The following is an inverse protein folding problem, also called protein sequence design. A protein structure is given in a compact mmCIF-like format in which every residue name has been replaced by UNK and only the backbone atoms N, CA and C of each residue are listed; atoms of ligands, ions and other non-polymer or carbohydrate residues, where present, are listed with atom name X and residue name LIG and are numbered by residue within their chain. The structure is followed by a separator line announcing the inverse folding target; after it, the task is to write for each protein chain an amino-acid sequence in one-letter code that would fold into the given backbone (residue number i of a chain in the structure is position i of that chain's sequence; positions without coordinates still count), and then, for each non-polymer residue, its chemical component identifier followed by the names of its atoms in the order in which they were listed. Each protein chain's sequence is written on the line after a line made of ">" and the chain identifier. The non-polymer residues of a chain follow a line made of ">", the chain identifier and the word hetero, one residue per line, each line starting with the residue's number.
data_IF_425218629082
#
_entry.id   IF_425218629082
#
_cell.length_a   1.000
_cell.length_b   1.000
_cell.length_c   1.000
_cell.angle_alpha   90.00
_cell.angle_beta   90.00
_cell.angle_gamma   90.00
#
_symmetry.space_group_name_H-M   'P 1'
#
loop_
_entity.id
_entity.type
_entity.pdbx_description
1 polymer ?
#
# COMPACT_ATOMS: atom_id res chain seq x y z
N UNK A 1 -41.88 65.08 -60.39
CA UNK A 1 -41.99 66.01 -58.91
C UNK A 1 -41.55 65.11 -57.57
N UNK A 2 -40.71 65.85 -56.70
CA UNK A 2 -40.84 65.35 -55.45
C UNK A 2 -41.54 64.23 -54.79
N UNK A 3 -41.76 63.07 -53.82
CA UNK A 3 -40.35 63.28 -52.57
C UNK A 3 -40.80 61.69 -52.28
N UNK A 4 -40.29 60.86 -52.03
CA UNK A 4 -39.66 60.95 -50.66
C UNK A 4 -40.66 59.97 -49.70
N UNK A 5 -40.37 58.62 -48.90
CA UNK A 5 -40.45 58.43 -47.68
C UNK A 5 -41.51 57.67 -47.03
N UNK A 6 -41.67 57.31 -45.78
CA UNK A 6 -41.18 56.64 -45.10
C UNK A 6 -41.97 55.40 -44.02
N UNK A 7 -40.79 54.40 -43.85
CA UNK A 7 -41.63 54.37 -42.55
C UNK A 7 -41.73 52.54 -41.95
N UNK A 8 -40.78 51.91 -41.48
CA UNK A 8 -40.71 50.13 -40.74
C UNK A 8 -41.84 50.60 -39.99
N UNK A 9 -42.38 48.94 -39.65
CA UNK A 9 -42.61 48.00 -39.01
C UNK A 9 -41.92 46.45 -38.93
N UNK A 10 -41.80 46.20 -37.59
CA UNK A 10 -41.43 45.35 -37.07
C UNK A 10 -41.89 44.47 -36.65
N UNK A 11 -41.59 42.72 -37.18
CA UNK A 11 -42.69 41.73 -36.84
C UNK A 11 -41.64 40.85 -36.71
N UNK A 12 -41.26 39.96 -35.37
CA UNK A 12 -40.62 39.13 -35.23
C UNK A 12 -41.46 37.45 -35.33
N UNK A 13 -40.66 36.37 -36.29
CA UNK A 13 -41.06 35.35 -36.09
C UNK A 13 -39.67 34.41 -36.03
N UNK A 14 -39.85 33.38 -34.81
CA UNK A 14 -39.54 32.57 -34.77
C UNK A 14 -38.43 31.52 -35.26
N UNK A 15 -37.01 31.42 -35.96
CA UNK A 15 -36.32 30.41 -36.53
C UNK A 15 -36.06 29.24 -35.23
N UNK A 16 -36.75 28.14 -35.48
CA UNK A 16 -36.68 26.85 -34.63
C UNK A 16 -35.02 26.26 -34.54
N UNK A 17 -34.55 26.25 -33.49
CA UNK A 17 -33.05 25.67 -33.03
C UNK A 17 -34.00 24.30 -32.89
N UNK A 18 -32.87 23.26 -33.65
CA UNK A 18 -33.33 22.12 -34.19
C UNK A 18 -31.90 21.58 -33.06
N UNK A 19 -32.81 21.85 -31.46
CA UNK A 19 -31.64 21.04 -30.95
C UNK A 19 -31.82 19.18 -30.66
N UNK A 20 -31.44 18.60 -31.26
CA UNK A 20 -31.06 17.23 -31.80
C UNK A 20 -30.74 16.75 -30.35
N UNK A 21 -31.45 15.81 -29.61
CA UNK A 21 -31.31 15.22 -28.49
C UNK A 21 -29.10 14.39 -29.07
N UNK A 22 -28.14 14.96 -28.17
CA UNK A 22 -27.15 14.32 -27.45
C UNK A 22 -27.55 13.19 -27.19
N UNK A 23 -27.67 12.25 -27.88
CA UNK A 23 -27.47 10.74 -27.64
C UNK A 23 -26.28 10.07 -26.97
N UNK A 24 -25.92 10.19 -25.65
CA UNK A 24 -24.17 9.87 -25.45
C UNK A 24 -24.41 8.79 -25.10
N UNK A 25 -23.79 8.32 -26.69
CA UNK A 25 -23.56 6.80 -26.71
C UNK A 25 -22.66 6.21 -26.13
N UNK A 26 -23.27 5.40 -24.57
CA UNK A 26 -22.53 5.01 -23.46
C UNK A 26 -22.29 3.32 -24.22
N UNK A 27 -21.70 3.53 -25.51
CA UNK A 27 -21.05 2.17 -26.27
C UNK A 27 -19.93 1.92 -27.34
N UNK A 28 -19.55 2.90 -27.31
CA UNK A 28 -18.12 2.92 -28.15
C UNK A 28 -16.65 2.23 -27.61
N UNK A 29 -16.93 1.88 -26.76
CA UNK A 29 -15.14 1.21 -25.89
C UNK A 29 -16.03 -0.08 -25.50
N UNK A 30 -15.17 -1.18 -26.88
CA UNK A 30 -15.60 -2.06 -26.69
C UNK A 30 -15.37 -2.94 -28.39
N UNK A 31 -15.46 -2.21 -29.31
CA UNK A 31 -15.84 -3.23 -30.89
C UNK A 31 -14.35 -3.02 -30.95
N UNK A 32 -13.39 -2.54 -30.69
CA UNK A 32 -11.90 -2.88 -30.97
C UNK A 32 -11.55 -3.40 -29.80
N UNK A 33 -10.42 -4.63 -29.63
CA UNK A 33 -9.38 -4.97 -28.88
C UNK A 33 -8.66 -4.27 -27.85
N UNK A 34 -8.41 -3.42 -29.07
CA UNK A 34 -6.90 -2.18 -28.88
C UNK A 34 -7.66 -1.06 -27.56
N UNK A 35 -9.07 -0.91 -27.82
CA UNK A 35 -9.78 -0.40 -26.78
C UNK A 35 -9.99 -0.71 -25.72
N UNK A 36 -10.89 -1.71 -25.54
CA UNK A 36 -10.74 -2.71 -24.63
C UNK A 36 -10.00 -2.73 -23.64
N UNK A 37 -8.44 -3.27 -24.08
CA UNK A 37 -7.64 -3.70 -23.46
C UNK A 37 -6.85 -1.97 -23.15
N UNK A 38 -7.00 -0.30 -23.69
CA UNK A 38 -6.97 0.55 -22.89
C UNK A 38 -7.48 0.95 -21.97
N UNK A 39 -8.65 0.69 -22.42
CA UNK A 39 -9.86 1.29 -20.97
C UNK A 39 -9.22 -0.02 -19.92
N UNK A 40 -8.99 -1.46 -20.11
CA UNK A 40 -8.87 -2.08 -18.87
C UNK A 40 -7.52 -1.63 -17.64
N UNK A 41 -6.10 -0.99 -18.74
CA UNK A 41 -5.47 -0.68 -18.35
C UNK A 41 -5.60 0.66 -17.88
N UNK A 42 -6.31 1.22 -18.32
CA UNK A 42 -6.36 2.87 -17.84
C UNK A 42 -7.33 3.17 -16.64
N UNK A 43 -8.30 1.43 -16.49
CA UNK A 43 -8.67 1.44 -15.20
C UNK A 43 -8.04 1.21 -14.07
N UNK A 44 -7.80 -0.09 -14.34
CA UNK A 44 -6.16 -0.56 -13.52
C UNK A 44 -5.57 1.08 -12.89
N UNK A 45 -5.02 1.27 -13.93
CA UNK A 45 -4.19 1.88 -13.68
C UNK A 45 -4.13 3.75 -12.24
N UNK A 46 -5.97 3.85 -12.84
CA UNK A 46 -6.32 4.51 -11.76
C UNK A 46 -6.97 3.55 -10.42
N UNK A 47 -6.99 2.96 -10.47
CA UNK A 47 -7.32 1.70 -8.88
C UNK A 47 -8.85 2.08 -9.10
N UNK A 48 -9.78 1.91 -10.18
CA UNK A 48 -10.84 2.06 -10.41
C UNK A 48 -10.75 0.12 -10.82
N UNK A 49 -11.11 -0.80 -9.97
CA UNK A 49 -11.04 -2.35 -9.18
C UNK A 49 -11.86 -2.47 -9.94
N UNK A 50 -13.43 -2.13 -9.65
CA UNK A 50 -14.76 -2.34 -9.98
C UNK A 50 -15.28 -1.88 -11.48
N UNK A 51 -14.11 -1.03 -11.90
CA UNK A 51 -14.17 -0.72 -13.65
C UNK A 51 -13.41 -1.76 -13.86
N UNK A 52 -12.06 -1.56 -13.69
CA UNK A 52 -11.10 -2.96 -14.39
C UNK A 52 -11.90 -4.00 -14.03
N UNK A 53 -12.75 -4.81 -13.31
CA UNK A 53 -12.91 -5.76 -13.26
C UNK A 53 -14.18 -6.32 -14.14
N UNK A 54 -15.43 -5.21 -14.30
CA UNK A 54 -16.17 -5.44 -15.61
C UNK A 54 -15.77 -5.46 -17.20
N UNK A 55 -13.92 -5.35 -16.99
CA UNK A 55 -13.92 -5.31 -18.75
C UNK A 55 -13.33 -6.73 -18.59
N UNK A 56 -13.56 -7.57 -17.61
CA UNK A 56 -12.63 -9.13 -17.96
C UNK A 56 -13.71 -10.00 -17.92
N UNK A 57 -13.58 -11.32 -18.59
CA UNK A 57 -14.42 -12.52 -18.23
C UNK A 57 -14.98 -12.95 -17.03
N UNK A 58 -14.15 -12.62 -15.87
CA UNK A 58 -14.44 -12.79 -14.58
C UNK A 58 -14.29 -11.78 -13.48
N UNK A 59 -15.52 -10.36 -13.51
CA UNK A 59 -15.46 -9.40 -12.75
C UNK A 59 -15.23 -9.46 -11.33
N UNK A 60 -15.75 -10.51 -10.88
CA UNK A 60 -15.38 -10.78 -9.31
C UNK A 60 -14.15 -10.99 -9.05
N UNK A 61 -13.57 -12.19 -9.55
CA UNK A 61 -11.98 -12.51 -9.17
C UNK A 61 -11.32 -11.55 -9.43
N UNK A 62 -11.17 -10.30 -10.68
CA UNK A 62 -10.74 -9.71 -10.99
C UNK A 62 -10.90 -8.14 -9.86
N UNK A 63 -11.50 -7.81 -9.83
CA UNK A 63 -12.17 -6.70 -8.91
C UNK A 63 -11.62 -7.24 -7.64
N UNK A 64 -11.21 -8.28 -7.18
CA UNK A 64 -10.88 -8.83 -5.64
C UNK A 64 -9.42 -8.75 -5.59
N UNK A 65 -8.78 -9.45 -6.82
CA UNK A 65 -7.65 -9.50 -6.67
C UNK A 65 -7.00 -8.33 -7.08
N UNK A 66 -7.19 -7.21 -8.27
CA UNK A 66 -7.04 -5.77 -8.21
C UNK A 66 -6.78 -4.55 -6.94
N UNK A 67 -7.84 -4.87 -6.10
CA UNK A 67 -7.82 -4.34 -4.77
C UNK A 67 -6.69 -4.90 -3.81
N UNK A 68 -6.97 -6.34 -3.42
CA UNK A 68 -5.56 -7.04 -3.01
C UNK A 68 -4.51 -6.23 -3.13
N UNK A 69 -3.81 -6.24 -4.48
CA UNK A 69 -2.76 -5.81 -5.31
C UNK A 69 -2.59 -4.05 -4.60
N UNK A 70 -3.25 -3.68 -4.82
CA UNK A 70 -3.24 -2.20 -4.62
C UNK A 70 -3.33 -1.78 -3.33
N UNK A 71 -4.03 -2.92 -2.26
CA UNK A 71 -3.73 -2.51 -1.04
C UNK A 71 -2.50 -2.94 -0.11
N UNK A 72 -2.31 -3.78 -0.88
CA UNK A 72 -0.43 -4.61 -0.34
C UNK A 72 0.63 -3.66 -0.98
N UNK A 73 0.53 -2.82 -2.09
CA UNK A 73 1.39 -2.18 -2.85
C UNK A 73 1.31 -0.75 -2.03
N UNK A 74 0.04 -0.52 -1.99
CA UNK A 74 -0.08 1.27 -1.67
C UNK A 74 0.54 1.93 -2.55
N UNK A 75 0.61 1.90 -3.87
CA UNK A 75 1.58 2.74 -4.90
C UNK A 75 0.98 4.32 -4.73
N UNK A 76 2.18 5.67 -5.11
CA UNK A 76 1.81 6.68 -5.06
C UNK A 76 1.47 6.99 -6.93
N UNK A 77 1.57 6.17 -7.33
CA UNK A 77 1.03 5.90 -9.14
C UNK A 77 0.99 4.91 -9.82
N UNK A 78 0.56 4.56 -10.75
CA UNK A 78 0.78 3.01 -11.61
C UNK A 78 0.86 3.65 -12.94
N UNK A 79 1.35 3.50 -13.96
CA UNK A 79 1.49 3.82 -15.12
C UNK A 79 1.90 2.55 -15.53
N UNK A 80 -0.05 2.21 -17.05
CA UNK A 80 0.11 1.07 -17.62
C UNK A 80 0.46 1.54 -19.06
N UNK A 81 1.50 1.09 -19.72
CA UNK A 81 1.44 1.36 -21.61
C UNK A 81 0.90 0.70 -22.34
N UNK A 82 0.01 0.38 -23.36
CA UNK A 82 -0.38 -0.30 -24.18
C UNK A 82 0.88 -0.54 -24.72
N UNK A 83 0.94 -1.89 -25.40
CA UNK A 83 2.25 -1.87 -26.53
C UNK A 83 1.48 -2.47 -27.73
N UNK A 84 1.87 -3.43 -28.14
CA UNK A 84 1.18 -4.34 -29.14
C UNK A 84 0.09 -4.89 -28.86
N UNK A 85 -1.02 -4.66 -29.99
CA UNK A 85 -2.26 -5.32 -29.93
C UNK A 85 -2.16 -6.42 -31.20
N UNK A 86 -2.55 -7.61 -31.30
CA UNK A 86 -2.75 -8.30 -32.43
C UNK A 86 -3.61 -8.91 -32.46
N UNK A 87 -4.89 -9.18 -33.44
CA UNK A 87 -6.31 -9.86 -33.22
C UNK A 87 -6.06 -10.68 -34.34
N UNK A 88 -6.61 -12.03 -33.85
CA UNK A 88 -6.83 -13.25 -34.59
C UNK A 88 -8.54 -13.22 -34.22
N UNK A 89 -9.41 -13.73 -35.02
CA UNK A 89 -10.82 -13.67 -35.52
C UNK A 89 -11.52 -13.80 -33.57
N UNK A 90 -10.94 -14.59 -33.32
CA UNK A 90 -11.87 -15.02 -31.69
C UNK A 90 -11.16 -14.61 -30.49
N UNK A 91 -9.64 -14.17 -30.85
CA UNK A 91 -8.54 -13.67 -29.83
C UNK A 91 -7.71 -13.29 -30.12
N UNK A 92 -8.04 -12.24 -29.51
CA UNK A 92 -6.43 -11.00 -29.41
C UNK A 92 -5.56 -10.92 -28.55
N UNK A 93 -4.85 -10.80 -28.49
CA UNK A 93 -3.27 -10.53 -27.41
C UNK A 93 -2.84 -9.42 -27.35
N UNK A 94 -2.54 -8.62 -25.94
CA UNK A 94 -2.27 -6.91 -26.22
C UNK A 94 -0.89 -7.35 -25.00
N UNK A 95 0.17 -6.55 -25.64
CA UNK A 95 1.21 -6.54 -24.72
C UNK A 95 1.61 -5.38 -23.74
N UNK A 96 1.91 -5.01 -22.56
CA UNK A 96 1.76 -3.26 -21.99
C UNK A 96 3.06 -3.39 -21.14
N UNK A 97 3.60 -2.48 -20.60
CA UNK A 97 4.82 -1.94 -19.82
C UNK A 97 3.98 -1.50 -18.08
N UNK A 98 4.39 -1.60 -17.57
CA UNK A 98 4.46 -1.39 -15.98
C UNK A 98 5.20 -0.62 -15.43
N UNK A 99 4.33 0.09 -14.67
CA UNK A 99 5.35 1.08 -13.72
C UNK A 99 4.74 1.56 -12.77
N UNK A 100 4.92 0.96 -11.03
CA UNK A 100 4.24 1.11 -9.58
C UNK A 100 5.41 2.00 -9.36
N UNK A 101 4.99 3.31 -9.26
CA UNK A 101 6.07 4.32 -8.20
C UNK A 101 5.34 3.93 -6.31
N UNK A 102 6.25 3.18 -5.89
CA UNK A 102 6.33 2.97 -4.31
C UNK A 102 6.59 3.56 -3.41
N UNK A 103 6.47 5.05 -3.85
CA UNK A 103 7.76 5.90 -2.89
C UNK A 103 9.05 6.12 -2.82
N UNK A 104 9.52 6.83 -1.92
CA UNK A 104 10.84 7.12 -2.28
C UNK A 104 11.66 6.73 -3.21
N UNK A 105 11.66 7.24 -4.50
CA UNK A 105 12.30 7.05 -5.57
C UNK A 105 12.05 5.56 -5.96
N UNK A 106 11.20 4.38 -5.93
CA UNK A 106 11.38 2.97 -5.61
C UNK A 106 10.52 3.23 -6.99
N UNK A 107 10.80 1.86 -7.74
CA UNK A 107 10.05 2.10 -9.06
C UNK A 107 9.89 0.35 -9.29
N UNK A 108 9.23 -0.52 -9.39
CA UNK A 108 8.51 -1.41 -9.72
C UNK A 108 8.13 -1.49 -11.07
N UNK A 109 8.98 -1.88 -12.15
CA UNK A 109 9.16 -2.35 -13.47
C UNK A 109 8.95 -3.80 -14.42
N UNK A 110 8.19 -4.02 -15.53
CA UNK A 110 7.68 -5.20 -15.77
C UNK A 110 7.53 -5.12 -17.27
N UNK A 111 7.21 -5.45 -18.23
CA UNK A 111 6.53 -6.01 -19.06
C UNK A 111 5.23 -7.06 -18.77
N UNK A 112 4.04 -6.86 -19.32
CA UNK A 112 3.56 -7.79 -19.29
C UNK A 112 2.49 -7.65 -20.64
N UNK A 113 1.30 -9.27 -20.71
CA UNK A 113 0.26 -9.61 -21.84
C UNK A 113 -0.59 -10.17 -21.42
N UNK A 114 -1.79 -9.86 -22.07
CA UNK A 114 -2.80 -10.53 -21.79
C UNK A 114 -3.57 -11.11 -23.54
N UNK A 115 -4.78 -11.59 -22.65
CA UNK A 115 -5.77 -12.14 -24.00
C UNK A 115 -6.80 -11.08 -23.78
N UNK A 116 -7.91 -11.39 -24.84
CA UNK A 116 -8.91 -10.46 -25.17
C UNK A 116 -9.89 -11.93 -25.38
N UNK A 117 -10.98 -11.91 -25.55
CA UNK A 117 -11.77 -12.61 -26.03
C UNK A 117 -13.26 -12.06 -26.54
N UNK A 118 -14.15 -11.94 -27.11
CA UNK A 118 -15.28 -11.70 -27.36
C UNK A 118 -16.11 -12.00 -26.23
N UNK A 119 -16.94 -10.42 -25.49
CA UNK A 119 -17.44 -10.16 -24.78
C UNK A 119 -19.02 -10.94 -24.20
N UNK A 120 -19.26 -12.01 -23.10
CA UNK A 120 -20.79 -12.73 -22.70
C UNK A 120 -21.74 -12.18 -23.04
N UNK A 121 -21.89 -10.69 -22.55
CA UNK A 121 -22.88 -9.99 -21.85
C UNK A 121 -23.19 -8.73 -22.86
N UNK A 122 -21.88 -8.65 -23.47
CA UNK A 122 -22.53 -7.06 -24.11
C UNK A 122 -21.59 -7.31 -26.20
N UNK A 123 -21.73 -6.78 -27.04
CA UNK A 123 -21.13 -6.44 -27.96
C UNK A 123 -19.78 -5.92 -27.48
N UNK A 124 -18.56 -6.19 -28.40
CA UNK A 124 -17.42 -6.40 -28.39
C UNK A 124 -16.18 -7.01 -27.26
N UNK A 125 -15.15 -6.86 -26.75
CA UNK A 125 -13.93 -7.56 -26.00
C UNK A 125 -14.15 -7.23 -24.73
N UNK A 126 -13.72 -8.24 -23.84
CA UNK A 126 -13.39 -8.68 -22.72
C UNK A 126 -11.99 -8.88 -22.39
N UNK A 127 -11.24 -8.67 -21.71
CA UNK A 127 -9.57 -9.40 -21.15
C UNK A 127 -10.21 -10.79 -20.40
N UNK A 128 -9.47 -11.97 -20.97
CA UNK A 128 -9.59 -12.98 -20.88
C UNK A 128 -8.70 -13.44 -18.95
N UNK A 129 -9.36 -13.05 -17.87
CA UNK A 129 -8.76 -13.12 -16.59
C UNK A 129 -8.17 -14.01 -16.36
N UNK A 130 -7.07 -14.00 -16.03
CA UNK A 130 -6.08 -14.65 -14.68
C UNK A 130 -5.37 -13.56 -14.11
N UNK A 131 -4.62 -13.98 -13.12
CA UNK A 131 -3.59 -13.53 -12.28
C UNK A 131 -2.20 -12.67 -13.15
N UNK A 132 -2.37 -13.85 -14.08
CA UNK A 132 -0.93 -13.15 -14.94
C UNK A 132 -1.35 -12.00 -15.51
N UNK A 133 -2.69 -11.47 -15.76
CA UNK A 133 -2.84 -10.31 -16.62
C UNK A 133 -2.28 -8.54 -15.50
N UNK A 134 -2.56 -9.20 -14.35
CA UNK A 134 -1.85 -8.31 -13.12
C UNK A 134 0.03 -8.10 -13.02
N UNK A 135 0.44 -9.55 -13.60
CA UNK A 135 2.06 -9.57 -13.05
C UNK A 135 2.42 -10.96 -13.23
N UNK A 136 3.68 -10.94 -14.78
CA UNK A 136 3.27 -12.25 -15.19
C UNK A 136 4.10 -13.66 -14.40
N UNK A 137 4.31 -13.26 -13.31
CA UNK A 137 5.11 -14.58 -12.38
C UNK A 137 3.58 -14.59 -11.52
N UNK A 138 2.26 -14.00 -11.17
CA UNK A 138 1.71 -14.25 -10.58
C UNK A 138 0.42 -15.44 -11.08
N UNK A 139 0.71 -16.55 -10.19
CA UNK A 139 -0.60 -17.69 -10.41
C UNK A 139 -1.83 -17.31 -9.41
N UNK A 140 -2.77 -18.49 -9.56
CA UNK A 140 -3.76 -18.16 -9.04
C UNK A 140 -3.46 -18.68 -7.88
N UNK A 141 -3.59 -18.02 -6.48
CA UNK A 141 -3.93 -18.09 -5.30
C UNK A 141 -2.47 -17.67 -4.75
N UNK A 142 -1.66 -17.09 -5.49
CA UNK A 142 -0.45 -16.05 -4.96
C UNK A 142 -1.62 -14.56 -4.81
N UNK A 143 -0.03 -13.91 -3.87
CA UNK A 143 -0.27 -12.29 -3.83
C UNK A 143 0.92 -11.90 -3.69
N UNK A 144 0.73 -10.84 -4.45
CA UNK A 144 1.88 -9.79 -4.13
C UNK A 144 1.81 -8.98 -2.80
N UNK A 145 3.15 -9.00 -2.33
CA UNK A 145 3.48 -8.27 -1.17
C UNK A 145 4.84 -7.23 -0.97
N UNK A 146 4.71 -6.36 -0.74
CA UNK A 146 5.73 -5.21 -0.43
C UNK A 146 6.59 -5.40 1.15
N UNK A 147 7.91 -5.27 1.01
CA UNK A 147 7.91 -5.48 2.74
C UNK A 147 9.77 -4.61 2.21
N UNK A 148 10.05 -3.41 3.66
CA UNK A 148 11.16 -3.27 3.73
C UNK A 148 12.12 -3.91 4.22
N UNK A 149 13.11 -4.31 3.73
CA UNK A 149 14.21 -4.97 4.12
C UNK A 149 15.74 -3.81 4.22
N UNK A 150 15.92 -3.64 6.01
CA UNK A 150 16.59 -2.66 6.64
C UNK A 150 17.75 -3.29 5.88
N UNK A 151 18.74 -1.97 5.95
CA UNK A 151 20.15 -2.19 5.28
C UNK A 151 20.85 -2.55 6.94
N UNK A 152 21.97 -3.31 6.80
CA UNK A 152 22.99 -3.81 8.09
C UNK A 152 23.26 -2.51 8.35
N UNK A 153 23.51 -1.98 9.54
CA UNK A 153 24.38 -0.50 9.92
C UNK A 153 25.39 -0.83 9.80
N UNK A 154 26.39 0.30 9.32
CA UNK A 154 27.82 -0.18 9.30
C UNK A 154 28.52 -0.13 10.25
N UNK A 155 29.44 -0.95 10.37
CA UNK A 155 30.36 -1.06 11.90
C UNK A 155 31.32 0.01 11.72
N UNK A 156 31.32 0.94 13.58
CA UNK A 156 32.00 1.77 13.77
C UNK A 156 32.86 1.24 14.41
N UNK A 157 34.14 1.75 13.19
CA UNK A 157 35.67 0.90 14.20
C UNK A 157 36.33 1.74 14.54
N UNK A 158 37.52 1.65 15.30
CA UNK A 158 38.62 2.26 15.84
C UNK A 158 39.54 2.71 15.20
N UNK A 159 40.71 4.10 15.07
CA UNK A 159 41.77 3.60 14.13
C UNK A 159 42.48 2.65 13.41
N UNK A 160 42.33 1.13 14.10
CA UNK A 160 42.75 -0.12 13.66
C UNK A 160 42.32 -0.89 13.13
N UNK A 161 40.60 -0.43 13.09
CA UNK A 161 39.67 -1.37 12.10
C UNK A 161 39.18 -1.87 13.04
N UNK A 162 39.21 -1.83 14.59
CA UNK A 162 38.44 -3.03 15.33
C UNK A 162 37.02 -2.82 15.17
N UNK A 163 36.01 -3.25 15.06
CA UNK A 163 34.69 -2.66 15.67
C UNK A 163 34.37 -2.11 16.56
N UNK A 164 34.26 -1.40 17.16
CA UNK A 164 33.56 -0.32 17.90
C UNK A 164 32.01 -0.69 18.60
N UNK A 165 31.53 -0.63 17.77
CA UNK A 165 29.46 -0.94 17.38
C UNK A 165 29.54 -2.56 17.39
N UNK A 166 28.95 -3.49 17.92
CA UNK A 166 28.55 -4.71 17.05
C UNK A 166 27.47 -4.71 16.89
N UNK A 167 26.55 -5.54 15.94
CA UNK A 167 25.24 -5.89 16.01
C UNK A 167 25.42 -6.81 16.92
N UNK A 168 23.79 -6.41 18.33
CA UNK A 168 23.67 -6.93 18.83
C UNK A 168 21.98 -7.54 19.23
N UNK A 169 21.74 -8.56 19.71
CA UNK A 169 20.59 -8.68 19.96
C UNK A 169 20.19 -7.79 21.44
N UNK A 170 18.88 -7.19 21.29
CA UNK A 170 18.41 -6.51 22.29
C UNK A 170 16.71 -7.15 22.61
N UNK A 171 16.22 -6.56 23.84
CA UNK A 171 14.85 -7.37 23.91
C UNK A 171 14.42 -5.70 24.41
N UNK A 172 12.91 -5.15 24.06
CA UNK A 172 12.50 -4.52 24.01
C UNK A 172 10.90 -5.15 25.12
N UNK A 173 11.00 -4.21 26.41
CA UNK A 173 10.10 -4.87 27.37
C UNK A 173 9.22 -3.65 26.83
N UNK A 174 8.00 -4.61 26.17
CA UNK A 174 6.45 -3.92 25.80
C UNK A 174 5.39 -3.95 26.69
N UNK A 175 4.67 -3.14 27.01
CA UNK A 175 3.36 -3.20 27.70
C UNK A 175 2.24 -3.00 26.41
N UNK A 176 1.28 -4.02 26.98
CA UNK A 176 -0.09 -3.52 26.41
C UNK A 176 -1.21 -3.45 27.51
N UNK A 177 -1.84 -1.86 27.36
CA UNK A 177 -2.70 -1.93 28.39
C UNK A 177 -4.01 -2.39 28.29
N UNK A 178 -4.27 -3.14 27.19
CA UNK A 178 -5.55 -3.95 27.09
C UNK A 178 -5.65 -5.18 27.58
N UNK A 179 -4.17 -5.92 27.69
CA UNK A 179 -4.02 -6.91 28.51
C UNK A 179 -3.04 -7.32 29.79
N UNK A 180 -3.31 -5.69 30.28
CA UNK A 180 -2.46 -5.50 31.93
C UNK A 180 -4.14 -5.06 32.61
N UNK A 181 -4.75 -6.44 33.29
CA UNK A 181 -5.94 -5.81 34.24
C UNK A 181 -5.42 -5.27 35.26
N UNK A 182 -4.39 -5.31 35.77
CA UNK A 182 -3.75 -4.17 36.78
C UNK A 182 -2.47 -3.64 36.33
N UNK A 183 -3.00 -2.37 35.03
CA UNK A 183 -2.00 -1.68 35.01
C UNK A 183 -0.82 -0.98 36.23
N UNK A 184 -1.65 -0.27 37.02
CA UNK A 184 -0.82 -0.04 38.08
C UNK A 184 0.37 -0.79 38.75
N UNK A 185 -0.16 -1.79 39.13
CA UNK A 185 1.17 -2.91 39.44
C UNK A 185 2.08 -3.51 38.79
N UNK A 186 1.66 -3.90 37.25
CA UNK A 186 2.46 -4.34 36.49
C UNK A 186 3.02 -3.14 36.55
N UNK A 187 3.09 -2.10 36.37
CA UNK A 187 3.99 -0.80 35.63
C UNK A 187 5.09 -0.48 37.13
N UNK A 188 4.11 -0.84 38.75
CA UNK A 188 5.35 -0.72 39.68
C UNK A 188 6.18 -1.77 39.42
N UNK A 189 5.65 -2.88 39.16
CA UNK A 189 7.04 -4.10 39.20
C UNK A 189 7.86 -4.22 37.98
N UNK A 190 7.27 -3.34 36.45
CA UNK A 190 8.53 -3.31 35.71
C UNK A 190 9.10 -2.21 36.70
N UNK A 191 9.15 -0.72 37.37
CA UNK A 191 10.10 0.09 37.79
C UNK A 191 11.13 -0.93 38.73
N UNK A 192 10.21 -1.35 39.52
CA UNK A 192 11.05 -2.07 40.57
C UNK A 192 12.34 -3.17 40.11
N UNK A 193 11.96 -3.53 38.99
CA UNK A 193 13.10 -4.50 38.23
C UNK A 193 14.06 -3.69 37.31
N UNK A 194 13.26 -2.47 36.66
CA UNK A 194 14.27 -1.94 35.82
C UNK A 194 15.06 -0.25 35.78
N UNK A 195 14.14 -0.67 36.67
CA UNK A 195 14.96 1.07 37.14
C UNK A 195 16.40 0.79 37.09
N UNK A 196 17.11 -0.04 38.08
CA UNK A 196 18.44 -0.04 37.99
C UNK A 196 19.03 0.10 36.58
N UNK A 197 18.71 -0.07 35.39
CA UNK A 197 19.32 0.22 33.72
C UNK A 197 18.58 1.51 33.55
N UNK A 198 17.40 1.93 34.19
CA UNK A 198 17.13 3.33 33.74
C UNK A 198 16.35 4.12 35.04
N UNK A 199 17.36 4.82 35.49
CA UNK A 199 16.66 5.85 36.55
C UNK A 199 15.78 6.34 36.72
N UNK A 200 15.60 7.18 35.50
CA UNK A 200 14.50 7.86 35.10
C UNK A 200 12.83 7.27 34.93
N UNK A 201 13.08 5.53 35.17
CA UNK A 201 11.71 4.91 34.67
C UNK A 201 10.84 5.20 35.51
N UNK A 202 9.54 5.80 35.54
CA UNK A 202 8.87 5.61 37.04
C UNK A 202 7.72 4.88 36.37
N UNK A 203 6.64 4.59 37.57
CA UNK A 203 5.20 4.26 37.40
C UNK A 203 4.62 4.77 36.32
N UNK A 204 4.69 6.20 36.79
CA UNK A 204 3.90 7.45 35.86
C UNK A 204 3.75 7.62 34.48
N UNK A 205 5.34 7.61 33.98
CA UNK A 205 5.64 7.17 32.60
C UNK A 205 5.40 6.19 32.22
N UNK A 206 5.37 4.79 32.42
CA UNK A 206 4.87 3.67 31.91
C UNK A 206 3.36 3.63 31.74
N UNK A 207 2.91 4.36 32.67
CA UNK A 207 1.21 4.43 32.28
C UNK A 207 0.84 5.19 31.23
N UNK A 208 2.19 6.37 31.26
CA UNK A 208 1.71 7.49 30.51
C UNK A 208 1.85 7.28 29.01
N UNK A 209 2.47 6.68 28.96
CA UNK A 209 3.34 5.60 27.47
C UNK A 209 1.80 4.58 27.36
N UNK A 210 2.04 3.54 27.82
CA UNK A 210 0.77 2.81 27.59
C UNK A 210 -0.52 3.39 26.96
N UNK A 211 -0.99 4.64 28.15
CA UNK A 211 -2.25 5.43 28.10
C UNK A 211 -2.07 6.02 26.45
N UNK A 212 -0.87 6.59 25.91
CA UNK A 212 -0.83 7.51 24.31
C UNK A 212 -0.57 5.99 23.54
N UNK A 213 -0.16 4.82 23.91
CA UNK A 213 -0.39 3.86 22.56
C UNK A 213 -1.63 3.90 22.30
N UNK A 214 -1.78 3.67 20.97
CA UNK A 214 -3.22 3.08 20.68
C UNK A 214 -3.47 1.74 21.12
N UNK A 215 -5.02 1.69 20.82
CA UNK A 215 -5.34 0.17 21.22
C UNK A 215 -5.09 -0.89 20.60
N UNK A 216 -4.41 -1.73 21.28
CA UNK A 216 -3.66 -2.98 20.71
C UNK A 216 -2.36 -3.12 20.15
N UNK A 217 -1.84 -1.87 20.55
CA UNK A 217 -0.25 -1.34 19.94
C UNK A 217 0.41 -1.42 21.55
N UNK A 218 1.49 -2.26 21.46
CA UNK A 218 2.45 -2.58 23.14
C UNK A 218 3.22 -1.20 23.19
N UNK A 219 3.40 -0.49 24.15
CA UNK A 219 4.51 0.32 24.37
C UNK A 219 5.48 0.16 24.96
N UNK A 220 6.41 0.78 24.55
CA UNK A 220 7.69 0.34 24.72
C UNK A 220 7.90 0.92 26.36
N UNK A 221 8.62 -0.08 27.04
CA UNK A 221 8.64 0.43 28.48
C UNK A 221 10.29 0.71 28.72
N UNK A 222 11.40 -0.09 28.36
CA UNK A 222 12.70 -0.16 27.87
C UNK A 222 13.16 -1.00 27.33
N UNK A 223 14.33 -1.25 26.51
CA UNK A 223 14.96 -1.88 25.89
C UNK A 223 16.69 -2.32 26.23
N UNK A 224 16.72 -3.35 26.56
CA UNK A 224 17.73 -4.24 27.26
C UNK A 224 18.66 -5.29 26.14
N UNK A 225 19.99 -5.18 26.80
CA UNK A 225 20.89 -6.16 25.93
C UNK A 225 20.07 -7.18 26.39
N UNK A 226 20.46 -7.94 25.72
CA UNK A 226 20.18 -9.67 25.60
C UNK A 226 20.49 -10.60 27.04
N UNK A 227 21.51 -10.40 28.12
CA UNK A 227 22.31 -10.40 28.97
C UNK A 227 21.38 -9.41 29.73
N UNK A 228 21.09 -8.54 29.77
CA UNK A 228 20.24 -7.68 30.66
C UNK A 228 18.91 -8.10 31.20
N UNK A 229 18.02 -8.44 30.11
CA UNK A 229 17.01 -9.11 29.90
C UNK A 229 17.40 -10.89 30.56
N UNK A 230 17.73 -11.40 30.41
CA UNK A 230 18.02 -12.81 31.19
C UNK A 230 17.92 -12.41 32.40
N UNK A 231 18.77 -11.50 32.94
CA UNK A 231 19.08 -11.47 34.22
C UNK A 231 17.94 -10.93 35.27
N UNK A 232 17.06 -10.13 34.43
CA UNK A 232 15.49 -10.26 35.16
C UNK A 232 13.95 -10.62 34.45
N UNK A 233 14.35 -11.60 33.39
CA UNK A 233 13.40 -12.79 32.82
C UNK A 233 12.37 -12.81 33.69
N UNK A 234 13.09 -13.76 34.89
CA UNK A 234 12.04 -14.41 35.27
C UNK A 234 11.37 -13.36 36.28
N UNK A 235 11.18 -12.42 37.04
CA UNK A 235 10.43 -11.83 37.72
C UNK A 235 9.32 -10.35 36.56
N UNK A 236 9.72 -10.69 35.10
CA UNK A 236 8.91 -9.86 34.15
C UNK A 236 7.93 -10.67 33.03
N UNK A 237 8.88 -12.02 33.25
CA UNK A 237 7.80 -13.06 32.08
C UNK A 237 6.84 -12.96 32.22
N UNK A 238 6.07 -13.29 32.99
CA UNK A 238 4.90 -13.85 33.64
C UNK A 238 3.74 -12.76 34.21
N UNK A 239 4.66 -11.48 33.45
CA UNK A 239 3.86 -9.76 33.99
C UNK A 239 2.35 -9.53 32.73
N UNK A 240 1.42 -9.21 33.31
CA UNK A 240 0.15 -9.99 32.33
C UNK A 240 0.33 -8.15 31.18
N UNK A 241 0.39 -8.88 29.75
CA UNK A 241 0.31 -7.53 29.02
C UNK A 241 1.74 -7.28 28.52
N UNK A 242 2.80 -7.81 29.76
CA UNK A 242 4.37 -7.66 28.83
C UNK A 242 4.58 -8.47 27.96
N UNK A 243 5.36 -8.29 26.80
CA UNK A 243 5.76 -8.72 25.65
C UNK A 243 7.22 -8.22 25.65
N UNK A 244 8.22 -9.20 25.09
CA UNK A 244 9.36 -9.55 25.13
C UNK A 244 9.96 -9.09 22.92
N UNK A 245 9.82 -8.80 22.14
CA UNK A 245 10.06 -8.35 20.84
C UNK A 245 11.85 -7.83 20.97
N UNK A 246 12.33 -8.80 19.98
CA UNK A 246 13.93 -9.42 19.80
C UNK A 246 14.13 -7.90 18.34
N UNK A 247 15.29 -7.52 18.90
CA UNK A 247 15.68 -7.07 17.59
C UNK A 247 17.23 -6.51 17.14
N UNK A 248 18.16 -6.47 16.17
CA UNK A 248 19.22 -6.11 16.04
C UNK A 248 19.48 -4.92 16.23
N UNK A 249 20.38 -4.70 17.10
CA UNK A 249 20.99 -2.99 17.38
C UNK A 249 22.26 -2.65 17.07
N UNK A 250 23.16 -2.05 16.33
CA UNK A 250 24.30 -1.85 16.98
C UNK A 250 24.60 -0.76 18.49
N UNK A 251 25.33 -1.77 18.82
CA UNK A 251 25.86 -1.05 20.24
C UNK A 251 27.45 -1.31 20.76
N UNK A 252 27.56 -0.58 21.50
CA UNK A 252 29.22 -0.50 22.53
C UNK A 252 28.96 -2.05 23.15
N UNK A 253 30.98 -1.86 23.35
CA UNK A 253 31.00 -3.05 24.19
C UNK A 253 30.09 -3.14 25.33
N UNK A 254 29.92 -2.13 26.36
CA UNK A 254 29.19 -2.09 27.20
C UNK A 254 28.65 -0.82 27.50
N UNK A 255 27.80 -0.74 28.52
CA UNK A 255 26.52 0.67 28.28
C UNK A 255 27.00 2.10 29.10
N UNK A 256 28.45 2.16 29.23
CA UNK A 256 29.59 3.30 29.25
C UNK A 256 30.33 3.78 28.27
N UNK A 257 30.94 2.90 27.68
CA UNK A 257 31.12 3.40 25.76
C UNK A 257 30.80 4.41 25.40
N UNK A 258 31.52 5.35 25.01
CA UNK A 258 31.29 6.79 24.84
C UNK A 258 30.40 7.28 25.33
N UNK A 259 30.25 7.17 26.63
CA UNK A 259 29.41 8.29 27.52
C UNK A 259 29.62 9.60 27.66
#
# INVERSE_FOLDING_TARGET
>A
MRRRRLVSALLLVLTGVLTGPLLVSCGIFGADPRDAAAAFLDAVARGDAAGAGRLTDDPVAATELIRQVRDELKPQGVQLTLGEVRSGGDVASASFSAVWDLERGRQWRYPGAFELVPATTTEGWSVRWSPAVLHPRLGAQQRVTLREVPADPAPVVDRAGTPLLTSQTVVTVALDRGKAPDLPGVAAQLVAVLGRFDPQLTQQSIIAGANAAPAGVPSAVAVLREQDYQSVRDRIYELPGVSFPTQQRLLGPDRDFAS
#
